data_IF_722709763165
#
_entry.id   IF_722709763165
#
_cell.length_a   1.000
_cell.length_b   1.000
_cell.length_c   1.000
_cell.angle_alpha   90.00
_cell.angle_beta   90.00
_cell.angle_gamma   90.00
#
_symmetry.space_group_name_H-M   'P 1'
#
loop_
_entity.id
_entity.type
_entity.pdbx_description
1 polymer ?
#
# COMPACT_ATOMS: atom_id res chain seq x y z
N UNK A 1 4.59 15.07 -13.09
CA UNK A 1 3.17 14.71 -13.32
C UNK A 1 3.49 14.26 -14.49
N UNK A 2 2.73 12.90 -14.79
CA UNK A 2 2.81 12.46 -16.43
C UNK A 2 1.25 12.05 -16.72
N UNK A 3 0.81 12.53 -18.06
CA UNK A 3 -0.65 12.09 -18.23
C UNK A 3 -0.25 11.77 -20.22
N UNK A 4 -1.01 10.42 -20.22
CA UNK A 4 -1.24 9.66 -20.86
C UNK A 4 -2.75 10.21 -21.65
N UNK A 5 -2.91 11.03 -22.87
CA UNK A 5 -3.95 11.27 -23.72
C UNK A 5 -4.43 10.13 -24.86
N UNK A 6 -5.43 9.57 -24.52
CA UNK A 6 -6.15 9.07 -26.15
C UNK A 6 -4.92 8.23 -27.04
N UNK A 7 -4.05 7.47 -25.77
CA UNK A 7 -3.04 6.80 -26.48
C UNK A 7 -2.76 5.50 -26.91
N UNK A 8 -3.04 4.94 -28.25
CA UNK A 8 -2.36 3.46 -29.27
C UNK A 8 -1.37 3.36 -29.61
N UNK A 9 -0.78 2.35 -29.21
CA UNK A 9 0.22 1.40 -29.79
C UNK A 9 0.07 0.26 -30.81
N UNK A 10 0.34 0.43 -31.73
CA UNK A 10 -0.02 -0.41 -32.61
C UNK A 10 1.18 -0.91 -33.60
N UNK A 11 1.24 -2.64 -33.60
CA UNK A 11 2.69 -3.09 -34.04
C UNK A 11 1.63 -3.86 -35.61
N UNK A 12 1.91 -3.50 -37.12
CA UNK A 12 1.98 -3.81 -37.76
C UNK A 12 0.08 -4.39 -37.90
N UNK A 13 -0.24 -5.32 -38.01
CA UNK A 13 -1.60 -5.37 -37.46
C UNK A 13 -2.52 -5.79 -36.29
N UNK A 14 -1.15 -5.72 -35.14
CA UNK A 14 -1.18 -5.85 -33.83
C UNK A 14 -1.95 -4.61 -33.10
N UNK A 15 -3.03 -4.74 -32.29
CA UNK A 15 -2.72 -3.39 -31.63
C UNK A 15 -2.43 -3.96 -30.04
N UNK A 16 -1.41 -3.13 -29.75
CA UNK A 16 -0.88 -3.92 -28.03
C UNK A 16 -1.65 -2.72 -27.04
N UNK A 17 -1.99 -1.44 -27.04
CA UNK A 17 -2.78 -0.18 -26.36
C UNK A 17 -3.77 0.23 -27.17
N UNK A 18 -4.66 0.37 -26.99
CA UNK A 18 -6.16 1.14 -27.25
C UNK A 18 -7.17 2.19 -26.14
N UNK A 19 -5.87 3.13 -26.64
CA UNK A 19 -7.40 4.47 -26.09
C UNK A 19 -6.96 4.85 -24.69
N UNK A 20 -5.80 4.26 -23.87
CA UNK A 20 -5.12 4.74 -22.70
C UNK A 20 -5.08 5.89 -22.78
N UNK A 21 -5.70 6.37 -21.49
CA UNK A 21 -5.81 7.81 -21.11
C UNK A 21 -5.95 7.37 -18.87
N UNK A 22 -5.05 8.40 -18.64
CA UNK A 22 -4.53 8.00 -16.78
C UNK A 22 -3.61 9.21 -16.55
N UNK A 23 -3.72 9.53 -15.88
CA UNK A 23 -2.70 10.51 -14.91
C UNK A 23 -2.03 10.52 -13.73
N UNK A 24 -0.78 10.29 -13.78
CA UNK A 24 0.07 10.03 -12.57
C UNK A 24 0.85 11.21 -12.20
N UNK A 25 0.15 11.71 -10.31
CA UNK A 25 0.44 13.18 -9.86
C UNK A 25 1.61 12.57 -9.31
N UNK A 26 2.31 13.59 -9.55
CA UNK A 26 4.07 14.10 -8.71
C UNK A 26 3.69 13.73 -7.37
N UNK A 27 5.00 12.63 -7.31
CA UNK A 27 5.30 11.79 -6.09
C UNK A 27 4.43 11.04 -5.70
N UNK A 28 3.59 10.08 -6.87
CA UNK A 28 3.49 9.15 -6.20
C UNK A 28 4.01 7.88 -6.67
N UNK A 29 3.88 6.86 -6.22
CA UNK A 29 4.20 5.25 -6.73
C UNK A 29 2.57 4.68 -7.30
N UNK A 30 2.94 4.35 -8.75
CA UNK A 30 2.11 4.03 -9.19
C UNK A 30 2.34 2.55 -10.03
N UNK A 31 1.83 1.30 -9.67
CA UNK A 31 1.75 0.03 -10.44
C UNK A 31 0.91 -0.05 -11.52
N UNK A 32 1.87 -0.33 -12.46
CA UNK A 32 1.22 -0.93 -14.00
C UNK A 32 1.04 -2.58 -13.71
N UNK A 33 -0.30 -3.27 -13.68
CA UNK A 33 -0.68 -4.82 -13.06
C UNK A 33 -1.49 -5.17 -14.43
N UNK A 34 -1.23 -6.61 -14.68
CA UNK A 34 -2.52 -7.19 -15.05
C UNK A 34 -1.65 -8.60 -15.97
N UNK A 35 -2.20 -8.98 -16.77
CA UNK A 35 -2.03 -10.00 -17.60
C UNK A 35 -0.66 -10.30 -18.71
N UNK A 36 -0.02 -11.56 -18.94
CA UNK A 36 1.38 -11.08 -19.56
C UNK A 36 0.78 -10.73 -20.79
N UNK A 37 1.91 -9.68 -21.53
CA UNK A 37 1.22 -8.99 -23.08
C UNK A 37 0.29 -7.98 -23.03
N UNK A 38 -0.15 -7.99 -22.09
CA UNK A 38 -1.30 -7.06 -21.93
C UNK A 38 -1.37 -5.47 -22.02
N UNK A 39 0.04 -4.96 -22.15
CA UNK A 39 0.35 -3.47 -22.52
C UNK A 39 1.29 -3.03 -21.60
N UNK A 40 1.56 -3.50 -20.01
CA UNK A 40 2.24 -3.22 -19.29
C UNK A 40 4.01 -2.39 -19.60
N UNK A 41 4.51 -3.24 -19.94
CA UNK A 41 6.15 -2.51 -20.39
C UNK A 41 6.11 -2.04 -21.47
N UNK A 42 5.11 -1.75 -22.73
CA UNK A 42 4.97 -1.15 -23.48
C UNK A 42 4.43 0.27 -23.21
N UNK A 43 3.88 0.46 -21.77
CA UNK A 43 3.47 1.96 -21.73
C UNK A 43 4.02 2.27 -20.76
N UNK A 44 5.03 1.00 -20.24
CA UNK A 44 5.96 1.94 -19.02
C UNK A 44 7.05 2.29 -19.99
N UNK A 45 7.78 1.95 -20.90
CA UNK A 45 8.46 1.98 -21.89
C UNK A 45 8.76 3.52 -23.33
N UNK A 46 6.96 3.82 -22.90
CA UNK A 46 6.71 4.74 -23.72
C UNK A 46 7.07 6.19 -22.87
N UNK A 47 6.84 6.30 -21.52
CA UNK A 47 7.20 7.39 -21.05
C UNK A 47 8.89 7.67 -21.01
N UNK A 48 9.33 7.36 -21.34
CA UNK A 48 10.95 7.45 -21.92
C UNK A 48 11.17 7.56 -23.54
N UNK A 49 10.24 7.49 -24.30
CA UNK A 49 10.28 7.27 -25.61
C UNK A 49 10.91 6.07 -25.91
N UNK A 50 11.20 4.80 -25.53
CA UNK A 50 11.67 4.09 -25.69
C UNK A 50 10.91 3.39 -27.12
N UNK A 51 9.66 3.90 -26.90
CA UNK A 51 8.58 3.25 -27.89
C UNK A 51 7.73 4.75 -27.86
N UNK A 52 7.48 4.56 -28.99
CA UNK A 52 6.67 6.06 -29.61
C UNK A 52 4.72 5.79 -29.75
N UNK A 53 4.03 5.85 -29.07
CA UNK A 53 2.76 5.90 -29.75
C UNK A 53 2.57 6.15 -30.67
N UNK A 54 1.42 5.45 -31.48
CA UNK A 54 1.01 5.46 -32.82
C UNK A 54 -0.22 6.24 -32.94
N UNK A 55 -0.72 6.72 -31.95
CA UNK A 55 -1.94 7.91 -31.37
C UNK A 55 -1.84 8.27 -30.26
N UNK A 56 -2.04 9.85 -30.07
CA UNK A 56 -2.46 10.21 -28.62
C UNK A 56 -1.24 10.80 -28.45
N UNK A 57 -1.24 11.38 -27.19
CA UNK A 57 0.25 11.80 -26.46
C UNK A 57 0.37 11.86 -25.34
N UNK A 58 1.53 11.64 -24.50
CA UNK A 58 2.23 11.67 -23.44
C UNK A 58 2.51 13.02 -23.15
N UNK A 59 2.43 13.55 -21.82
CA UNK A 59 2.81 14.75 -21.31
C UNK A 59 3.79 14.27 -20.04
N UNK A 60 4.98 15.33 -19.60
CA UNK A 60 5.45 15.23 -18.40
C UNK A 60 5.41 16.83 -18.34
N UNK A 61 4.73 17.15 -16.92
CA UNK A 61 4.80 18.02 -16.80
C UNK A 61 4.21 19.51 -17.70
N UNK A 62 2.90 18.74 -17.95
CA UNK A 62 2.45 19.47 -18.99
C UNK A 62 2.94 19.62 -21.03
N UNK A 63 4.03 19.41 -20.87
CA UNK A 63 4.51 19.45 -22.01
C UNK A 63 4.61 17.96 -23.28
N UNK A 64 4.83 18.02 -24.07
CA UNK A 64 4.90 16.36 -25.04
C UNK A 64 5.68 15.84 -25.16
N UNK A 65 6.20 15.05 -24.60
CA UNK A 65 7.22 14.31 -24.59
C UNK A 65 8.02 14.21 -26.00
N UNK A 66 7.26 14.22 -27.26
CA UNK A 66 7.46 14.40 -28.58
C UNK A 66 8.69 15.83 -28.81
N UNK A 67 8.12 16.60 -28.28
CA UNK A 67 8.67 18.10 -28.16
C UNK A 67 10.13 18.01 -27.58
N UNK A 68 10.57 17.23 -26.33
CA UNK A 68 11.31 17.19 -25.69
C UNK A 68 12.59 16.20 -26.60
N UNK A 69 13.59 17.30 -25.97
CA UNK A 69 15.17 16.25 -26.71
C UNK A 69 15.37 14.95 -25.93
N UNK A 70 15.55 14.02 -26.52
CA UNK A 70 15.23 12.30 -26.16
C UNK A 70 16.35 12.15 -25.45
N UNK A 71 17.86 12.46 -25.76
CA UNK A 71 18.63 12.12 -24.64
C UNK A 71 18.69 12.97 -23.60
N UNK A 72 18.28 14.19 -23.56
CA UNK A 72 17.92 15.30 -21.86
C UNK A 72 16.50 14.22 -21.14
N UNK A 73 15.54 14.43 -22.14
CA UNK A 73 14.34 13.38 -21.61
C UNK A 73 14.98 11.58 -20.63
N UNK A 74 16.00 10.96 -21.32
CA UNK A 74 16.05 10.08 -20.96
C UNK A 74 16.88 9.96 -19.97
N UNK A 75 18.20 10.83 -20.13
CA UNK A 75 19.16 11.07 -18.76
C UNK A 75 18.04 11.56 -17.52
N UNK A 76 17.22 12.24 -17.57
CA UNK A 76 16.57 12.74 -16.45
C UNK A 76 15.47 11.53 -15.39
N UNK A 77 15.50 11.01 -16.71
CA UNK A 77 14.37 9.62 -15.77
C UNK A 77 15.23 8.24 -15.77
N UNK A 78 15.00 8.07 -14.10
CA UNK A 78 15.98 6.83 -13.81
C UNK A 78 15.13 5.68 -14.28
N UNK A 79 15.83 5.08 -14.99
CA UNK A 79 15.08 2.93 -15.20
C UNK A 79 15.87 2.05 -15.33
N UNK A 80 15.50 1.44 -14.39
CA UNK A 80 15.20 -0.08 -14.21
C UNK A 80 14.58 -1.23 -15.12
N UNK A 81 15.22 -1.95 -15.79
CA UNK A 81 15.00 -3.21 -16.64
C UNK A 81 14.71 -4.38 -15.99
N UNK A 82 13.70 -5.01 -16.95
CA UNK A 82 13.74 -6.39 -16.26
C UNK A 82 15.02 -7.22 -16.25
N UNK A 83 15.74 -7.18 -17.56
CA UNK A 83 16.77 -7.85 -16.92
C UNK A 83 18.13 -6.91 -16.80
N UNK A 84 18.84 -7.21 -15.64
CA UNK A 84 19.77 -6.11 -14.75
C UNK A 84 20.18 -5.19 -16.12
N UNK A 85 20.57 -5.48 -17.14
CA UNK A 85 21.25 -4.18 -18.18
C UNK A 85 22.55 -3.75 -17.75
N UNK A 86 23.23 -4.44 -16.61
CA UNK A 86 24.69 -3.90 -16.28
C UNK A 86 25.38 -4.09 -17.41
N UNK A 87 26.22 -3.59 -17.91
CA UNK A 87 27.51 -3.36 -19.26
C UNK A 87 28.50 -4.55 -18.22
N UNK A 88 28.67 -5.32 -19.07
CA UNK A 88 29.90 -6.56 -18.45
C UNK A 88 31.39 -6.20 -18.70
N UNK A 89 31.85 -5.14 -19.36
CA UNK A 89 32.86 -5.19 -19.48
C UNK A 89 32.95 -3.69 -18.80
N UNK A 90 32.24 -3.11 -17.52
CA UNK A 90 32.28 -2.11 -16.80
C UNK A 90 32.23 -2.63 -15.41
N UNK A 91 33.20 -1.92 -14.60
CA UNK A 91 32.68 -2.64 -12.95
C UNK A 91 31.78 -1.69 -12.34
N UNK A 92 30.72 -2.48 -11.44
CA UNK A 92 29.85 -2.78 -10.44
C UNK A 92 29.86 -0.50 -10.90
N UNK A 93 31.13 -0.34 -9.47
CA UNK A 93 31.01 1.15 -9.72
C UNK A 93 30.77 1.80 -11.03
N UNK A 94 31.43 2.29 -12.74
CA UNK A 94 31.20 2.21 -13.68
C UNK A 94 29.87 2.13 -13.94
N UNK A 95 29.47 1.26 -14.05
CA UNK A 95 28.12 1.00 -14.23
C UNK A 95 27.06 1.83 -13.40
N UNK A 96 27.03 1.71 -11.88
CA UNK A 96 26.85 2.80 -11.30
C UNK A 96 26.45 4.30 -11.61
N UNK A 97 27.66 4.78 -12.15
CA UNK A 97 28.23 6.36 -12.41
C UNK A 97 27.85 6.47 -13.86
N UNK A 98 27.58 6.03 -14.22
CA UNK A 98 27.82 6.07 -16.22
C UNK A 98 26.84 6.88 -16.25
N UNK A 99 25.78 7.52 -15.96
CA UNK A 99 24.56 8.45 -16.19
C UNK A 99 25.31 9.59 -15.74
N UNK A 100 25.68 9.94 -14.46
CA UNK A 100 26.10 10.81 -13.63
C UNK A 100 27.50 11.28 -14.16
N UNK A 101 27.98 10.47 -14.80
CA UNK A 101 29.39 11.05 -15.98
C UNK A 101 28.99 11.70 -16.99
N UNK A 102 28.28 10.96 -17.56
CA UNK A 102 27.36 11.87 -18.85
C UNK A 102 26.77 13.03 -18.93
N UNK A 103 25.97 13.22 -17.24
CA UNK A 103 26.11 14.66 -16.73
C UNK A 103 26.61 15.32 -16.78
N UNK A 104 28.01 15.04 -16.47
CA UNK A 104 29.27 15.81 -16.40
C UNK A 104 29.28 16.34 -15.06
N UNK A 105 28.40 15.34 -13.83
CA UNK A 105 28.54 15.72 -11.97
C UNK A 105 30.28 15.92 -11.99
N UNK A 106 30.34 16.54 -10.84
CA UNK A 106 31.55 16.72 -10.01
C UNK A 106 32.15 14.92 -9.50
N UNK A 107 33.10 14.89 -9.73
CA UNK A 107 33.99 13.60 -9.19
C UNK A 107 33.19 13.57 -7.63
N UNK A 108 33.42 14.41 -6.74
CA UNK A 108 33.43 14.12 -5.37
C UNK A 108 31.96 14.20 -5.32
N UNK A 109 30.91 14.99 -6.01
CA UNK A 109 29.19 14.35 -5.41
C UNK A 109 29.15 13.00 -5.95
N UNK A 110 29.48 12.24 -7.46
CA UNK A 110 29.71 10.84 -8.11
C UNK A 110 30.02 10.13 -6.68
N UNK A 111 31.21 10.29 -6.18
CA UNK A 111 31.62 8.93 -4.96
C UNK A 111 30.88 9.28 -3.71
N UNK A 112 30.60 10.79 -3.63
CA UNK A 112 29.53 10.15 -2.33
C UNK A 112 28.41 9.78 -2.67
N UNK A 113 27.77 9.93 -3.12
CA UNK A 113 26.21 9.27 -3.78
C UNK A 113 26.40 8.06 -3.93
N UNK A 114 27.28 7.30 -4.73
CA UNK A 114 27.42 6.31 -4.95
C UNK A 114 27.72 5.16 -3.84
N UNK A 115 28.34 5.65 -2.95
CA UNK A 115 28.42 5.26 -1.39
C UNK A 115 26.91 5.13 -0.69
N UNK A 116 26.05 6.50 -0.76
CA UNK A 116 24.87 6.15 -0.31
C UNK A 116 24.09 5.56 -1.19
N UNK A 117 23.97 5.23 -2.44
CA UNK A 117 23.45 4.27 -3.25
C UNK A 117 23.70 2.48 -2.85
N UNK A 118 25.15 2.71 -3.36
CA UNK A 118 25.30 1.42 -2.73
C UNK A 118 24.91 0.58 -1.13
N UNK A 119 24.55 1.77 -0.18
CA UNK A 119 24.18 1.39 1.30
C UNK A 119 22.92 1.24 1.23
N UNK A 120 21.96 2.35 0.62
CA UNK A 120 20.55 1.94 -0.03
C UNK A 120 20.11 0.71 -0.38
N UNK A 121 21.13 0.10 -1.61
CA UNK A 121 20.53 -1.27 -2.22
C UNK A 121 21.19 -2.35 -1.72
N UNK A 122 21.65 -2.29 0.06
CA UNK A 122 22.21 -3.13 0.95
C UNK A 122 23.80 -3.82 0.11
N UNK A 123 24.45 -2.82 -0.68
CA UNK A 123 25.60 -3.73 -1.06
C UNK A 123 26.74 -3.14 -0.44
N UNK A 124 27.72 -4.39 -0.17
CA UNK A 124 29.10 -4.02 0.42
C UNK A 124 29.88 -2.89 -0.46
N UNK A 125 30.23 -1.82 -0.18
CA UNK A 125 31.35 -1.20 -0.77
C UNK A 125 32.58 -1.71 -1.33
N UNK A 126 32.81 -2.96 -1.22
CA UNK A 126 34.13 -4.18 -1.49
C UNK A 126 33.36 -4.78 -3.10
N UNK A 127 31.80 -4.66 -3.34
CA UNK A 127 31.77 -4.66 -4.50
C UNK A 127 31.82 -3.87 -5.99
N UNK A 128 32.14 -2.30 -5.58
CA UNK A 128 32.41 -1.61 -6.30
C UNK A 128 33.64 -1.79 -7.85
N UNK A 129 34.40 -2.40 -7.38
CA UNK A 129 35.27 -2.54 -8.27
C UNK A 129 35.25 -3.83 -8.94
N UNK A 130 34.13 -4.93 -8.14
CA UNK A 130 34.03 -6.06 -9.27
C UNK A 130 32.97 -5.53 -10.64
N UNK A 131 33.21 -7.27 -11.44
CA UNK A 131 32.30 -6.89 -12.66
C UNK A 131 31.09 -7.64 -12.33
N UNK A 132 29.82 -7.55 -13.29
CA UNK A 132 28.65 -7.96 -13.31
C UNK A 132 28.46 -9.11 -13.40
N UNK A 133 29.21 -10.04 -14.17
CA UNK A 133 29.72 -11.72 -14.44
C UNK A 133 30.02 -12.28 -12.91
N UNK A 134 30.68 -11.47 -11.43
CA UNK A 134 30.95 -11.79 -10.11
C UNK A 134 29.98 -11.65 -9.14
N UNK A 135 28.54 -11.29 -9.36
CA UNK A 135 27.31 -10.75 -8.54
C UNK A 135 26.40 -11.94 -9.05
N UNK A 136 25.33 -11.94 -8.18
CA UNK A 136 24.46 -12.98 -8.26
C UNK A 136 23.12 -11.93 -8.99
N UNK A 137 22.48 -12.77 -9.50
CA UNK A 137 21.02 -11.73 -10.38
C UNK A 137 20.85 -10.50 -9.82
N UNK A 138 20.83 -11.29 -8.29
CA UNK A 138 19.66 -10.37 -7.22
C UNK A 138 20.72 -8.91 -7.20
N UNK A 139 21.90 -9.61 -6.57
CA UNK A 139 23.03 -7.96 -6.35
C UNK A 139 22.89 -7.47 -7.89
N UNK A 140 22.90 -8.12 -9.18
CA UNK A 140 23.02 -7.02 -10.23
C UNK A 140 21.89 -6.19 -10.20
N UNK A 141 20.41 -6.61 -10.13
CA UNK A 141 19.55 -6.11 -10.04
C UNK A 141 19.40 -5.04 -8.72
N UNK A 142 20.21 -5.32 -7.78
CA UNK A 142 19.95 -3.87 -6.53
C UNK A 142 21.17 -2.94 -7.56
N UNK A 143 22.20 -3.70 -8.16
CA UNK A 143 22.93 -2.51 -8.89
C UNK A 143 22.27 -1.80 -9.96
N UNK A 144 21.30 -2.25 -10.50
CA UNK A 144 20.17 -1.70 -11.59
C UNK A 144 19.79 -0.55 -10.94
N UNK A 145 19.34 -0.97 -9.78
CA UNK A 145 18.12 0.06 -8.71
C UNK A 145 19.40 1.26 -8.59
N UNK A 146 20.55 0.92 -7.54
CA UNK A 146 21.55 2.22 -7.51
C UNK A 146 21.76 2.99 -8.75
N UNK A 147 21.91 2.33 -10.06
CA UNK A 147 22.00 3.65 -11.28
C UNK A 147 20.89 4.16 -11.43
N UNK A 148 19.79 3.58 -11.29
CA UNK A 148 19.00 4.53 -11.62
C UNK A 148 18.67 5.42 -10.19
N UNK A 149 18.90 5.72 -9.24
CA UNK A 149 18.78 6.69 -8.29
C UNK A 149 20.20 7.53 -8.62
N UNK A 150 20.87 7.91 -8.80
CA UNK A 150 22.16 8.12 -8.26
C UNK A 150 22.02 9.32 -9.03
N UNK A 151 21.18 9.73 -10.31
CA UNK A 151 21.43 10.95 -9.98
C UNK A 151 20.65 11.68 -9.94
N UNK A 152 19.99 11.49 -9.20
CA UNK A 152 18.32 11.91 -8.24
C UNK A 152 17.55 12.02 -9.26
N UNK A 153 17.21 11.46 -10.03
CA UNK A 153 15.88 12.30 -10.82
C UNK A 153 14.46 12.22 -10.31
N UNK A 154 13.32 12.87 -10.92
CA UNK A 154 12.16 13.26 -10.61
C UNK A 154 11.36 11.96 -10.77
N UNK A 155 11.52 11.37 -11.93
CA UNK A 155 10.63 10.13 -11.97
C UNK A 155 11.60 9.29 -12.47
N UNK A 156 11.14 8.19 -11.94
CA UNK A 156 11.60 6.52 -12.18
C UNK A 156 10.59 5.52 -12.56
N UNK A 157 11.55 4.83 -13.18
CA UNK A 157 10.55 3.78 -13.72
C UNK A 157 11.48 2.30 -13.74
N UNK A 158 10.22 1.43 -13.68
CA UNK A 158 11.02 -0.01 -12.73
C UNK A 158 10.17 -1.12 -13.79
N UNK A 159 10.74 -1.84 -14.73
CA UNK A 159 10.06 -3.04 -15.41
C UNK A 159 10.69 -4.32 -14.52
N UNK A 160 9.59 -4.84 -13.45
CA UNK A 160 9.55 -5.66 -12.75
C UNK A 160 10.83 -6.19 -11.89
N UNK A 161 11.01 -4.92 -10.81
CA UNK A 161 12.43 -4.64 -10.16
C UNK A 161 12.83 -5.87 -9.17
N UNK A 162 11.73 -5.94 -8.87
CA UNK A 162 11.94 -7.14 -7.72
C UNK A 162 11.95 -8.81 -8.38
N UNK A 163 11.37 -8.97 -9.21
CA UNK A 163 11.39 -10.57 -10.30
C UNK A 163 12.61 -11.33 -10.32
N UNK A 164 13.92 -11.09 -9.41
CA UNK A 164 15.03 -12.09 -9.63
C UNK A 164 15.55 -11.89 -7.79
N UNK A 165 14.75 -11.29 -7.11
CA UNK A 165 15.24 -11.56 -5.68
C UNK A 165 14.25 -12.51 -4.69
N UNK A 166 15.36 -12.73 -3.96
CA UNK A 166 14.82 -14.21 -2.82
C UNK A 166 13.37 -13.04 -1.89
N UNK A 167 12.61 -13.73 -0.98
CA UNK A 167 11.74 -13.00 -0.17
C UNK A 167 12.56 -11.97 0.55
N UNK A 168 13.45 -12.24 1.44
CA UNK A 168 13.78 -11.50 2.39
C UNK A 168 14.51 -10.20 2.13
N UNK A 169 15.60 -9.98 0.64
CA UNK A 169 15.77 -8.69 0.10
C UNK A 169 15.11 -8.23 -0.45
N UNK A 170 13.90 -8.72 -1.37
CA UNK A 170 12.32 -8.25 -2.12
C UNK A 170 11.92 -7.28 -1.05
N UNK A 171 11.75 -7.96 0.18
CA UNK A 171 10.95 -7.20 1.16
C UNK A 171 12.13 -5.70 1.66
N UNK A 172 13.31 -6.15 2.25
CA UNK A 172 14.18 -5.42 2.20
C UNK A 172 14.39 -3.90 1.65
N UNK A 173 14.74 -4.30 -0.69
CA UNK A 173 14.39 -3.64 -0.99
C UNK A 173 12.95 -2.51 -1.06
N UNK A 174 11.78 -3.40 -0.78
CA UNK A 174 10.69 -2.68 -1.15
C UNK A 174 10.52 -1.61 0.00
N UNK A 175 10.85 -2.13 1.11
CA UNK A 175 10.41 -1.08 2.49
C UNK A 175 11.75 -0.11 2.41
N UNK A 176 13.25 0.14 1.39
CA UNK A 176 14.21 0.77 1.47
C UNK A 176 13.42 2.41 0.38
N UNK A 177 12.76 1.83 -0.70
CA UNK A 177 12.25 1.84 -1.88
C UNK A 177 10.85 3.09 -1.44
N UNK A 178 10.34 2.97 -0.24
CA UNK A 178 9.15 3.41 0.24
C UNK A 178 9.26 4.71 1.30
N UNK A 179 11.22 4.31 2.07
CA UNK A 179 11.43 5.19 2.63
C UNK A 179 12.60 6.38 1.85
N UNK A 180 12.77 5.66 0.64
CA UNK A 180 12.83 6.77 -0.51
C UNK A 180 12.26 7.86 -0.73
N UNK A 181 11.17 7.48 -1.67
CA UNK A 181 9.65 7.39 -1.22
C UNK A 181 9.26 8.94 -0.51
N UNK A 182 8.78 8.64 0.77
CA UNK A 182 8.70 9.18 1.89
C UNK A 182 9.59 10.79 1.65
N UNK A 183 10.91 10.49 1.81
CA UNK A 183 11.92 11.41 2.19
C UNK A 183 12.33 12.57 0.40
N UNK A 184 11.96 12.22 -0.22
CA UNK A 184 12.49 12.80 -2.01
C UNK A 184 11.37 12.93 -2.58
N UNK A 185 10.11 12.44 -2.45
CA UNK A 185 8.90 12.18 -3.36
C UNK A 185 8.93 12.52 -4.85
N UNK A 186 9.98 11.06 -5.14
CA UNK A 186 9.59 10.73 -6.59
C UNK A 186 8.54 10.28 -7.06
N UNK A 187 8.66 10.65 -8.34
CA UNK A 187 7.42 9.76 -9.16
C UNK A 187 7.73 8.90 -9.48
N UNK A 188 7.33 6.92 -8.96
CA UNK A 188 7.88 5.78 -9.75
C UNK A 188 6.63 5.66 -10.22
N UNK A 189 7.10 4.92 -11.70
CA UNK A 189 6.14 4.08 -12.48
C UNK A 189 6.81 2.66 -12.55
N UNK A 190 6.30 1.79 -11.79
CA UNK A 190 6.76 0.30 -12.04
C UNK A 190 5.54 -0.65 -12.47
N UNK A 191 6.14 -1.67 -13.10
CA UNK A 191 5.78 -3.00 -13.77
C UNK A 191 5.84 -4.17 -12.87
N UNK A 192 4.74 -5.08 -12.38
CA UNK A 192 4.78 -6.22 -11.71
C UNK A 192 3.58 -7.11 -12.01
N UNK A 193 3.94 -8.37 -11.78
CA UNK A 193 2.99 -8.98 -12.53
C UNK A 193 2.30 -10.04 -10.37
N UNK A 194 2.71 -9.19 -9.71
CA UNK A 194 2.54 -9.71 -8.39
C UNK A 194 1.87 -8.69 -7.49
N UNK A 195 0.61 -8.70 -7.07
CA UNK A 195 -0.39 -8.01 -6.59
C UNK A 195 0.26 -7.76 -5.19
N UNK A 196 0.68 -8.36 -4.42
CA UNK A 196 1.01 -8.66 -3.42
C UNK A 196 2.17 -6.95 -2.93
N UNK A 197 3.03 -6.80 -4.11
CA UNK A 197 4.20 -6.07 -4.58
C UNK A 197 3.29 -4.63 -4.50
N UNK A 198 2.20 -4.82 -5.58
CA UNK A 198 1.43 -3.64 -6.29
C UNK A 198 0.79 -3.15 -4.95
N UNK A 199 0.02 -3.72 -4.11
CA UNK A 199 -0.68 -3.65 -2.58
C UNK A 199 0.10 -2.33 -1.55
N UNK A 200 1.66 -3.31 -1.03
CA UNK A 200 2.59 -2.70 -0.37
C UNK A 200 2.86 -1.58 -0.58
N UNK A 201 3.34 -1.46 -2.06
CA UNK A 201 4.06 -0.36 -2.67
C UNK A 201 3.51 0.73 -3.25
N UNK A 202 2.45 0.82 -3.95
CA UNK A 202 1.60 1.66 -4.51
C UNK A 202 0.48 2.61 -4.06
N UNK A 203 0.74 3.79 -4.33
CA UNK A 203 -0.06 4.65 -3.67
C UNK A 203 -1.65 4.71 -4.93
N UNK A 204 -1.51 4.37 -6.46
CA UNK A 204 -2.45 3.48 -7.01
C UNK A 204 -1.92 2.43 -7.82
N UNK A 205 -2.64 1.48 -8.03
CA UNK A 205 -2.65 0.59 -9.05
C UNK A 205 -3.66 0.66 -10.14
N UNK A 206 -3.17 0.37 -11.47
CA UNK A 206 -3.60 0.38 -13.08
C UNK A 206 -3.50 -0.86 -13.28
N UNK A 207 -4.91 -1.38 -13.22
CA UNK A 207 -5.26 -3.14 -13.76
C UNK A 207 -5.24 -3.07 -15.70
N UNK A 208 -3.97 -3.57 -15.90
CA UNK A 208 -4.62 -3.52 -17.27
C UNK A 208 -4.73 -5.02 -17.73
N UNK A 209 -5.79 -5.21 -18.78
CA UNK A 209 -5.97 -6.28 -19.11
C UNK A 209 -6.68 -6.00 -21.36
N UNK A 210 -6.20 -6.69 -22.14
CA UNK A 210 -6.37 -7.13 -23.76
C UNK A 210 -5.75 -5.73 -24.24
N UNK A 211 -4.86 -4.60 -23.70
CA UNK A 211 -4.75 -3.49 -24.55
C UNK A 211 -5.37 -1.95 -23.65
N UNK A 212 -6.02 -2.02 -22.99
CA UNK A 212 -6.88 -1.69 -21.64
C UNK A 212 -7.05 -1.03 -20.65
N UNK A 213 -6.93 -0.30 -20.02
CA UNK A 213 -7.13 0.26 -18.77
C UNK A 213 -8.32 -0.30 -17.79
N UNK A 214 -8.21 -1.41 -17.00
CA UNK A 214 -9.66 -1.94 -16.57
C UNK A 214 -10.08 -0.86 -15.55
N UNK A 215 -9.32 -1.03 -14.45
CA UNK A 215 -9.03 0.02 -13.33
C UNK A 215 -7.93 0.59 -13.19
N UNK A 216 -7.71 1.94 -12.53
CA UNK A 216 -7.19 2.68 -11.96
C UNK A 216 -7.28 3.33 -10.58
N UNK A 217 -7.21 2.62 -9.77
CA UNK A 217 -7.67 3.51 -8.35
C UNK A 217 -6.49 3.15 -7.10
N UNK A 218 -6.68 3.65 -6.03
CA UNK A 218 -5.91 3.62 -5.03
C UNK A 218 -5.99 1.83 -4.19
N UNK A 219 -4.90 1.15 -3.63
CA UNK A 219 -4.88 0.18 -3.09
C UNK A 219 -6.10 -0.52 -2.80
N UNK A 220 -6.40 0.25 -1.68
CA UNK A 220 -7.85 0.02 -0.65
C UNK A 220 -8.93 0.16 -1.73
N UNK A 221 -8.98 0.75 -2.60
CA UNK A 221 -10.40 0.89 -3.28
C UNK A 221 -10.87 -0.27 -4.76
N UNK A 222 -9.27 -1.01 -4.88
CA UNK A 222 -9.52 -1.88 -5.65
C UNK A 222 -9.77 -3.14 -5.13
N UNK A 223 -9.46 -3.44 -3.57
CA UNK A 223 -9.78 -4.50 -3.15
C UNK A 223 -11.29 -4.71 -2.66
N UNK A 224 -12.23 -3.06 -1.95
CA UNK A 224 -12.72 -3.29 -1.65
C UNK A 224 -13.96 -2.72 -2.99
N UNK A 225 -13.60 -2.15 -4.04
CA UNK A 225 -14.83 -2.25 -5.14
C UNK A 225 -14.21 -2.63 -6.74
N UNK A 226 -13.76 -4.13 -6.51
CA UNK A 226 -13.58 -4.54 -7.88
C UNK A 226 -14.74 -3.68 -8.86
N UNK A 227 -14.28 -3.50 -10.44
CA UNK A 227 -14.82 -2.42 -11.26
C UNK A 227 -15.54 -3.93 -11.99
N UNK A 228 -15.01 -5.15 -11.83
CA UNK A 228 -15.96 -5.50 -12.59
C UNK A 228 -15.36 -7.36 -12.22
N UNK A 229 -15.87 -8.52 -12.80
CA UNK A 229 -15.58 -9.70 -11.98
C UNK A 229 -14.31 -10.14 -12.67
N UNK A 230 -13.73 -9.54 -13.81
CA UNK A 230 -12.26 -9.81 -13.63
C UNK A 230 -11.34 -9.02 -13.01
N UNK A 231 -11.54 -7.86 -12.17
CA UNK A 231 -10.79 -7.24 -11.27
C UNK A 231 -10.99 -8.35 -10.33
N UNK A 232 -12.28 -8.43 -9.79
CA UNK A 232 -12.20 -9.32 -8.25
C UNK A 232 -11.55 -10.45 -8.47
N UNK A 233 -11.36 -11.04 -9.75
CA UNK A 233 -10.80 -12.65 -9.78
C UNK A 233 -9.52 -12.65 -10.10
N UNK A 234 -8.88 -11.28 -10.45
CA UNK A 234 -7.28 -11.12 -10.70
C UNK A 234 -6.85 -10.75 -9.36
N UNK A 235 -7.47 -9.75 -8.14
CA UNK A 235 -6.85 -9.34 -7.48
C UNK A 235 -7.20 -10.63 -6.31
N UNK A 236 -8.33 -11.20 -6.64
CA UNK A 236 -8.66 -12.54 -5.96
C UNK A 236 -9.19 -12.18 -4.68
N UNK A 237 -10.64 -12.46 -4.27
CA UNK A 237 -11.79 -12.17 -3.60
C UNK A 237 -11.45 -12.09 -1.97
N UNK A 238 -10.23 -12.71 -1.64
CA UNK A 238 -10.25 -13.26 -0.09
C UNK A 238 -8.99 -12.36 0.47
N UNK A 239 -8.36 -11.40 -1.07
CA UNK A 239 -7.05 -10.89 -0.29
C UNK A 239 -6.86 -9.72 0.63
N UNK A 240 -8.16 -8.63 0.42
CA UNK A 240 -8.55 -7.73 1.01
C UNK A 240 -8.15 -8.05 3.08
N UNK A 241 -8.58 -9.29 3.00
CA UNK A 241 -8.15 -10.23 4.59
C UNK A 241 -6.31 -10.64 4.61
N UNK A 242 -5.73 -10.43 3.83
CA UNK A 242 -4.29 -10.19 4.28
C UNK A 242 -3.86 -8.98 4.37
N UNK A 243 -4.64 -7.94 4.37
CA UNK A 243 -4.29 -6.18 4.32
C UNK A 243 -5.20 -5.49 5.67
N UNK A 244 -5.16 -6.31 6.79
CA UNK A 244 -5.78 -5.84 7.58
C UNK A 244 -5.73 -3.76 7.45
N UNK A 245 -4.88 -3.57 7.29
CA UNK A 245 -4.69 -2.27 7.51
C UNK A 245 -5.78 -1.25 6.67
N UNK A 246 -6.21 -1.60 5.35
CA UNK A 246 -7.67 -1.24 4.55
C UNK A 246 -8.56 -1.68 5.15
N UNK A 247 -9.29 -2.61 6.00
CA UNK A 247 -10.25 -3.14 6.81
C UNK A 247 -10.47 -2.15 7.81
N UNK A 248 -11.54 -1.44 7.56
CA UNK A 248 -12.24 -0.47 8.60
C UNK A 248 -12.99 -0.66 9.41
N UNK A 249 -12.98 -0.43 10.99
CA UNK A 249 -13.70 -0.31 12.16
C UNK A 249 -15.08 -0.96 11.97
N UNK A 250 -15.59 0.23 10.92
CA UNK A 250 -17.46 0.61 10.59
C UNK A 250 -17.54 -0.59 9.79
N UNK A 251 -16.27 -1.33 8.94
CA UNK A 251 -16.75 -2.59 8.08
C UNK A 251 -17.16 -3.95 8.83
N UNK A 252 -16.42 -4.20 10.07
CA UNK A 252 -16.65 -5.21 10.77
C UNK A 252 -17.63 -4.89 12.38
N UNK A 253 -17.60 -3.71 12.85
CA UNK A 253 -17.96 -3.54 14.16
C UNK A 253 -20.02 -4.34 14.19
N UNK A 254 -20.08 -4.69 15.14
CA UNK A 254 -21.72 -5.02 15.71
C UNK A 254 -21.93 -3.24 15.92
N UNK A 255 -23.16 -3.24 15.37
CA UNK A 255 -24.17 -2.35 15.50
C UNK A 255 -25.22 -2.13 16.68
N UNK A 256 -25.60 -1.07 17.24
CA UNK A 256 -26.38 -1.27 18.44
C UNK A 256 -25.89 -2.19 19.79
N UNK A 257 -24.77 -1.45 20.10
CA UNK A 257 -24.19 -1.95 21.27
C UNK A 257 -25.19 -1.71 22.85
N UNK A 258 -25.38 -3.17 23.28
CA UNK A 258 -25.83 -2.36 24.73
C UNK A 258 -25.22 -1.44 25.73
N UNK A 259 -26.69 -0.57 25.54
CA UNK A 259 -26.01 1.30 26.62
C UNK A 259 -26.61 1.06 27.82
N UNK A 260 -26.44 1.79 28.55
CA UNK A 260 -27.23 2.47 29.76
C UNK A 260 -27.02 4.27 29.71
N UNK A 261 -27.56 4.90 31.12
CA UNK A 261 -27.14 5.99 31.06
C UNK A 261 -26.60 6.45 32.10
N UNK A 262 -25.51 7.23 32.25
CA UNK A 262 -24.69 7.12 34.19
C UNK A 262 -25.42 6.84 34.76
N UNK A 263 -26.36 7.58 34.84
CA UNK A 263 -27.45 7.73 36.06
C UNK A 263 -27.81 6.32 36.55
N UNK A 264 -28.64 5.51 35.79
CA UNK A 264 -29.02 4.01 35.93
C UNK A 264 -28.22 3.15 37.33
N UNK A 265 -29.13 2.91 38.08
CA UNK A 265 -28.70 2.28 39.02
C UNK A 265 -27.59 1.06 38.58
N UNK A 266 -26.85 0.21 39.19
CA UNK A 266 -26.30 -0.80 39.11
C UNK A 266 -26.90 -1.95 39.68
N UNK A 267 -27.94 -2.52 39.99
CA UNK A 267 -28.81 -3.29 39.85
C UNK A 267 -30.12 -3.19 38.71
N UNK A 268 -30.57 -2.33 37.58
CA UNK A 268 -30.77 -1.96 36.81
C UNK A 268 -29.60 -2.29 35.78
N UNK A 269 -28.20 -2.01 35.57
CA UNK A 269 -27.43 -2.50 35.05
C UNK A 269 -27.29 -4.09 34.42
N UNK A 270 -27.65 -4.45 36.02
CA UNK A 270 -27.15 -6.02 35.98
C UNK A 270 -28.15 -6.32 35.43
N UNK A 271 -29.14 -6.89 35.93
CA UNK A 271 -29.90 -6.87 35.34
C UNK A 271 -30.63 -7.04 33.81
N UNK A 272 -30.07 -5.56 33.09
CA UNK A 272 -29.85 -5.29 31.81
C UNK A 272 -29.09 -6.55 30.84
N UNK A 273 -27.85 -6.13 31.90
CA UNK A 273 -26.58 -7.34 31.29
C UNK A 273 -26.57 -8.87 31.50
N UNK A 274 -27.49 -9.54 32.69
CA UNK A 274 -28.30 -10.72 32.60
C UNK A 274 -29.52 -10.77 31.40
N UNK A 275 -30.15 -10.35 31.38
CA UNK A 275 -31.34 -10.39 30.47
C UNK A 275 -30.58 -10.48 29.04
N UNK A 276 -29.83 -9.54 28.27
CA UNK A 276 -29.31 -9.66 27.16
C UNK A 276 -28.02 -10.07 26.89
N UNK A 277 -27.92 -11.23 27.86
CA UNK A 277 -26.62 -11.97 28.04
C UNK A 277 -24.98 -11.32 27.64
N UNK A 278 -24.90 -10.46 28.22
CA UNK A 278 -23.97 -9.42 27.60
C UNK A 278 -22.94 -9.62 29.20
N UNK A 279 -21.35 -9.72 29.21
CA UNK A 279 -20.80 -9.62 30.08
C UNK A 279 -20.28 -7.97 30.51
N UNK A 280 -20.02 -6.93 29.24
CA UNK A 280 -19.88 -5.57 29.33
C UNK A 280 -21.02 -4.73 28.70
N UNK A 281 -21.34 -3.32 29.81
CA UNK A 281 -22.80 -2.25 29.57
C UNK A 281 -21.97 -1.21 29.04
N UNK A 282 -22.15 -0.64 28.30
CA UNK A 282 -21.67 0.59 27.45
C UNK A 282 -22.40 1.95 28.42
N UNK A 283 -21.71 2.47 28.84
CA UNK A 283 -22.23 3.90 29.59
C UNK A 283 -22.53 5.31 28.88
N UNK A 284 -23.08 5.69 28.68
CA UNK A 284 -23.29 6.97 27.42
C UNK A 284 -23.90 7.96 28.27
N UNK A 285 -23.98 9.48 28.06
CA UNK A 285 -24.50 10.37 28.30
C UNK A 285 -25.67 10.43 27.65
N UNK A 286 -26.49 11.84 27.69
CA UNK A 286 -27.44 12.28 27.25
C UNK A 286 -27.63 12.20 25.60
N UNK A 287 -26.45 12.72 25.18
CA UNK A 287 -26.18 12.47 23.56
C UNK A 287 -25.41 11.20 23.18
N UNK A 288 -25.80 10.24 23.67
CA UNK A 288 -24.95 8.61 23.32
C UNK A 288 -23.39 9.42 23.31
N UNK A 289 -22.77 10.18 24.01
CA UNK A 289 -21.46 10.10 24.15
C UNK A 289 -20.81 9.16 25.28
N UNK A 290 -20.12 8.35 24.69
CA UNK A 290 -19.43 7.02 25.39
C UNK A 290 -18.45 7.76 26.23
N UNK A 291 -18.74 7.51 27.48
CA UNK A 291 -18.12 7.74 28.92
C UNK A 291 -17.69 6.69 29.56
N UNK A 292 -17.36 5.17 29.31
CA UNK A 292 -16.75 3.94 29.49
C UNK A 292 -17.50 2.54 29.64
N UNK A 293 -17.10 2.23 29.94
CA UNK A 293 -17.87 0.43 30.23
C UNK A 293 -18.09 -0.16 31.48
N UNK A 294 -19.01 -0.37 32.24
CA UNK A 294 -18.49 -1.35 33.16
C UNK A 294 -19.04 -2.80 32.83
N UNK A 295 -17.81 -3.44 33.11
CA UNK A 295 -17.57 -4.91 33.06
C UNK A 295 -18.21 -5.89 34.66
N UNK A 296 -18.68 -7.01 34.32
CA UNK A 296 -19.01 -7.86 35.13
C UNK A 296 -17.67 -8.56 35.93
N UNK A 297 -16.74 -9.25 35.65
CA UNK A 297 -15.41 -9.09 36.30
C UNK A 297 -14.83 -8.42 36.73
N UNK A 298 -15.07 -6.71 36.65
CA UNK A 298 -14.37 -5.86 37.38
C UNK A 298 -15.26 -5.30 38.70
N UNK A 299 -16.45 -5.81 39.10
CA UNK A 299 -17.31 -5.60 40.10
C UNK A 299 -16.92 -6.69 41.28
N UNK A 300 -17.22 -5.36 42.40
CA UNK A 300 -16.51 -6.42 43.75
C UNK A 300 -18.24 -7.12 44.16
N UNK A 301 -18.61 -8.37 44.44
CA UNK A 301 -19.11 -8.80 45.49
C UNK A 301 -20.19 -7.77 46.36
N UNK A 302 -19.15 -7.10 47.03
CA UNK A 302 -19.95 -5.97 48.46
C UNK A 302 -20.07 -4.38 47.21
N UNK A 303 -20.19 -4.61 45.92
CA UNK A 303 -20.69 -3.45 45.48
C UNK A 303 -22.03 -2.96 45.44
N UNK A 304 -22.21 -1.63 45.72
CA UNK A 304 -23.75 -0.77 46.62
C UNK A 304 -24.74 -0.80 45.00
N UNK A 305 -25.56 -1.91 44.85
CA UNK A 305 -26.40 -1.84 43.92
C UNK A 305 -26.98 -1.02 43.70
N UNK A 306 -27.67 0.06 44.23
CA UNK A 306 -28.44 1.27 44.37
C UNK A 306 -27.75 2.73 44.15
N UNK A 307 -26.02 2.84 44.06
CA UNK A 307 -25.14 3.49 43.38
C UNK A 307 -25.60 3.87 41.51
N UNK A 308 -24.98 4.93 41.09
CA UNK A 308 -25.64 5.01 39.40
C UNK A 308 -24.00 4.32 38.84
N UNK A 309 -24.12 4.10 37.52
CA UNK A 309 -23.75 3.39 36.94
C UNK A 309 -21.99 3.83 36.61
N UNK A 310 -22.25 5.69 36.70
CA UNK A 310 -21.05 6.36 36.66
C UNK A 310 -20.08 5.87 37.79
N UNK A 311 -20.42 5.62 38.82
CA UNK A 311 -19.59 5.16 39.84
C UNK A 311 -18.57 3.29 39.45
N UNK A 312 -19.04 3.10 38.88
CA UNK A 312 -18.57 1.64 38.51
C UNK A 312 -17.76 1.44 37.04
N UNK A 313 -17.87 2.60 36.16
CA UNK A 313 -16.78 2.62 34.96
C UNK A 313 -15.30 2.32 35.24
N UNK A 314 -15.13 1.42 34.02
CA UNK A 314 -14.30 0.67 34.49
C UNK A 314 -12.76 1.88 33.80
N UNK A 315 -11.90 1.74 34.50
CA UNK A 315 -10.68 2.71 34.36
C UNK A 315 -9.57 2.13 33.03
N UNK A 316 -10.34 1.22 32.54
CA UNK A 316 -9.55 0.60 31.71
C UNK A 316 -10.36 0.83 30.04
N UNK A 317 -11.08 1.68 30.37
CA UNK A 317 -11.84 2.05 29.14
C UNK A 317 -10.95 2.86 27.90
N UNK A 318 -11.25 1.62 27.22
CA UNK A 318 -10.24 2.12 25.58
C UNK A 318 -11.43 1.76 24.55
N UNK A 319 -11.41 2.98 23.52
CA UNK A 319 -12.17 3.35 22.75
C UNK A 319 -11.75 2.82 21.23
N UNK A 320 -11.92 2.34 20.29
CA UNK A 320 -11.35 2.90 18.63
C UNK A 320 -12.54 3.67 18.11
N UNK A 321 -12.12 4.14 16.82
CA UNK A 321 -12.78 4.94 16.12
C UNK A 321 -12.99 4.03 14.77
N UNK A 322 -14.47 4.83 14.79
CA UNK A 322 -14.84 3.98 13.15
C UNK A 322 -14.14 3.84 11.97
N UNK A 323 -13.11 5.11 12.13
CA UNK A 323 -12.32 4.93 10.88
C UNK A 323 -10.86 4.23 11.19
N UNK A 324 -10.65 3.78 12.29
CA UNK A 324 -9.69 3.26 12.49
C UNK A 324 -9.21 2.11 11.72
N UNK A 325 -8.05 1.48 11.55
CA UNK A 325 -8.09 0.04 11.07
C UNK A 325 -8.06 -1.16 11.85
N UNK A 326 -8.23 -2.35 11.03
CA UNK A 326 -8.56 -3.86 11.94
C UNK A 326 -7.05 -3.90 12.31
N UNK A 327 -6.07 -3.81 11.87
CA UNK A 327 -4.51 -3.77 12.37
C UNK A 327 -4.56 -2.72 13.59
N UNK A 328 -4.79 -1.73 13.82
CA UNK A 328 -5.15 -0.78 14.81
C UNK A 328 -5.88 -1.35 16.07
N UNK A 329 -7.62 -2.21 15.84
CA UNK A 329 -7.43 -2.85 16.42
C UNK A 329 -7.18 -3.94 17.60
N UNK A 330 -6.10 -4.48 16.84
CA UNK A 330 -5.58 -6.05 16.86
C UNK A 330 -4.63 -5.57 17.76
N UNK A 331 -4.13 -4.17 17.55
CA UNK A 331 -2.89 -3.72 18.22
C UNK A 331 -3.49 -3.20 19.97
N UNK A 332 -4.65 -2.75 19.79
CA UNK A 332 -5.50 -2.43 21.00
C UNK A 332 -5.75 -3.67 22.13
N UNK A 333 -6.80 -4.58 21.24
CA UNK A 333 -6.83 -5.97 21.91
C UNK A 333 -5.65 -6.75 22.61
N UNK A 334 -4.26 -6.80 22.02
CA UNK A 334 -3.25 -7.42 22.47
C UNK A 334 -2.43 -6.76 23.74
N UNK A 335 -2.72 -5.48 24.13
CA UNK A 335 -2.39 -4.74 24.78
C UNK A 335 -3.19 -4.80 25.61
N UNK A 336 -4.65 -5.18 25.58
CA UNK A 336 -5.84 -4.61 26.40
C UNK A 336 -6.41 -5.89 27.03
N UNK A 337 -7.07 -5.97 28.12
CA UNK A 337 -7.39 -6.98 29.24
C UNK A 337 -8.92 -7.25 28.72
N UNK A 338 -9.37 -6.56 27.80
CA UNK A 338 -10.67 -6.59 27.30
C UNK A 338 -11.06 -7.10 26.54
N UNK A 339 -12.18 -7.82 26.61
CA UNK A 339 -13.34 -8.90 25.24
C UNK A 339 -14.07 -7.73 24.16
N UNK A 340 -14.37 -6.79 25.01
CA UNK A 340 -15.32 -5.74 23.94
C UNK A 340 -14.93 -4.56 23.90
N UNK A 341 -14.71 -3.95 23.08
CA UNK A 341 -13.64 -2.30 22.15
C UNK A 341 -14.68 -1.49 21.78
N UNK A 342 -15.36 -0.61 22.37
CA UNK A 342 -16.77 0.41 21.94
C UNK A 342 -15.63 1.08 20.84
N UNK A 343 -16.89 1.01 19.73
CA UNK A 343 -16.46 1.81 18.48
C UNK A 343 -16.92 3.53 18.41
N UNK A 344 -16.34 4.61 18.40
CA UNK A 344 -16.95 6.05 18.38
C UNK A 344 -16.57 6.91 17.39
N UNK A 345 -17.60 7.71 16.81
CA UNK A 345 -17.02 8.42 15.86
C UNK A 345 -16.42 9.78 16.08
N UNK A 346 -15.66 10.47 15.63
CA UNK A 346 -14.71 11.64 15.51
C UNK A 346 -15.46 12.68 16.90
N UNK A 347 -16.65 12.21 17.25
CA UNK A 347 -17.45 13.34 18.60
C UNK A 347 -17.48 12.15 19.34
N UNK A 348 -16.75 11.35 19.39
CA UNK A 348 -17.22 10.73 20.51
C UNK A 348 -18.39 9.61 21.22
N UNK A 349 -19.11 9.83 20.35
CA UNK A 349 -20.71 8.98 19.55
C UNK A 349 -20.49 7.89 19.63
N UNK A 350 -21.14 6.51 20.50
CA UNK A 350 -21.05 5.70 20.27
C UNK A 350 -21.75 4.76 19.41
N UNK A 351 -21.01 4.44 18.88
CA UNK A 351 -21.52 3.83 16.95
C UNK A 351 -21.80 2.50 16.92
N UNK A 352 -20.90 1.35 17.64
CA UNK A 352 -20.73 -0.07 17.75
C UNK A 352 -19.70 -0.71 18.54
N UNK A 353 -19.50 -2.11 18.51
CA UNK A 353 -18.50 -2.42 19.42
C UNK A 353 -17.90 -3.46 18.50
N UNK A 354 -16.72 -3.50 19.26
CA UNK A 354 -15.76 -5.20 18.62
C UNK A 354 -15.70 -6.19 19.57
N UNK A 355 -15.99 -7.26 19.78
CA UNK A 355 -15.80 -8.48 20.02
C UNK A 355 -14.60 -9.38 19.70
N UNK A 356 -13.99 -9.82 20.66
CA UNK A 356 -12.96 -10.90 20.25
C UNK A 356 -14.18 -12.50 19.28
N UNK A 357 -15.71 -12.30 19.59
CA UNK A 357 -16.20 -13.66 18.47
C UNK A 357 -16.15 -12.75 17.54
N UNK A 358 -16.48 -11.59 16.97
CA UNK A 358 -17.14 -10.66 15.90
C UNK A 358 -15.60 -10.63 15.18
N UNK A 359 -14.47 -10.90 15.62
CA UNK A 359 -13.51 -10.60 14.79
C UNK A 359 -13.46 -12.09 14.63
N UNK A 360 -13.72 -13.30 15.21
CA UNK A 360 -12.97 -14.67 14.72
C UNK A 360 -13.86 -14.02 13.95
N UNK A 361 -15.50 -14.28 13.52
CA UNK A 361 -16.61 -14.47 12.66
C UNK A 361 -16.06 -14.16 11.34
N UNK A 362 -16.12 -12.36 11.65
CA UNK A 362 -15.83 -11.86 10.47
C UNK A 362 -14.16 -12.84 9.81
N UNK A 363 -13.88 -12.98 9.92
CA UNK A 363 -12.68 -13.90 9.45
C UNK A 363 -12.54 -15.18 9.03
N UNK A 364 -13.69 -15.73 10.22
CA UNK A 364 -13.73 -17.43 9.77
C UNK A 364 -14.87 -17.37 8.66
N UNK A 365 -16.23 -16.37 8.58
CA UNK A 365 -16.87 -16.24 7.56
C UNK A 365 -17.05 -16.23 6.07
N UNK A 366 -15.31 -15.68 6.00
CA UNK A 366 -14.49 -15.28 4.66
C UNK A 366 -13.69 -16.64 4.26
N UNK A 367 -13.37 -17.14 5.15
CA UNK A 367 -12.89 -18.79 4.98
C UNK A 367 -13.48 -19.51 4.11
N UNK A 368 -14.98 -19.83 4.93
CA UNK A 368 -16.32 -20.96 5.02
C UNK A 368 -16.73 -20.43 3.25
N UNK A 369 -17.30 -18.96 2.91
CA UNK A 369 -18.16 -18.84 1.84
C UNK A 369 -17.60 -19.25 0.33
N UNK A 370 -15.76 -20.11 0.21
CA UNK A 370 -14.94 -20.34 -0.97
C UNK A 370 -14.74 -22.00 -0.44
N UNK A 371 -16.11 -22.97 -0.03
CA UNK A 371 -16.29 -24.52 -0.03
C UNK A 371 -17.26 -24.56 -1.17
N UNK A 372 -18.66 -23.94 -1.36
CA UNK A 372 -19.56 -24.13 -2.43
C UNK A 372 -19.56 -23.31 -3.93
N UNK A 373 -18.48 -23.64 -4.86
CA UNK A 373 -18.55 -23.70 -6.16
C UNK A 373 -17.61 -24.64 -6.73
#
# INVERSE_FOLDING_TARGET
MIEFKNVFKKYKNNTVLSNISFKIETGNIVCLIGESGCGKTTTLKMINRLINPTKGHILIDGEDITKKNVIELRRNIGYVIQQTGLFPHLTIRENIELIAKLKKMPDDDINKKTKEMMDMVGLDLSYLDRYPTELSGGQQQRVGVARAFLTDPSIILMDEPFSALDPMTRNSLQDELLRIEEKFKKTIVFVTHDMDEAIKIADKICIMDGGHIIQYDTPENILKHPKNKFVSNFVGPKRIWTSPEFIKVKDIMLKNPVTCRENLSLFRCLTKMRNLKVDTLMVVDSKRKYLGSIIIDELSPSSNLKKSASNYISKNSISVKETDSLLDVLNVVNNAKTTTIPVVNSKGILQGLITRGSLLTSLSSQFLEGSDE
#
